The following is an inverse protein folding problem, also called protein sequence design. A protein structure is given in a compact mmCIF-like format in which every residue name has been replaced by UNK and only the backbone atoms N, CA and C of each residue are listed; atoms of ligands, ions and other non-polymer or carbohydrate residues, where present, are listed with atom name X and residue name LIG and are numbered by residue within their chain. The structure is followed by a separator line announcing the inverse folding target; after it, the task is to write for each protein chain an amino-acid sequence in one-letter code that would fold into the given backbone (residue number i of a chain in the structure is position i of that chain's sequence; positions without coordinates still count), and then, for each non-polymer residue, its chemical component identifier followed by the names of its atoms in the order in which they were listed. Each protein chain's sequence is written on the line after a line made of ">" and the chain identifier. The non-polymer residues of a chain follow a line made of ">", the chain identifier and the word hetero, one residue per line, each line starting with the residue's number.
data_IF_338921748431
#
_entry.id   IF_338921748431
#
_cell.length_a   1.000
_cell.length_b   1.000
_cell.length_c   1.000
_cell.angle_alpha   90.00
_cell.angle_beta   90.00
_cell.angle_gamma   90.00
#
_symmetry.space_group_name_H-M   'P 1'
#
loop_
_entity.id
_entity.type
_entity.pdbx_description
1 polymer ?
#
# COMPACT_ATOMS: atom_id res chain seq x y z
N UNK A 1 20.48 -7.54 7.04
CA UNK A 1 21.01 -6.79 7.81
C UNK A 1 22.00 -6.96 8.09
N UNK A 2 22.37 -8.18 8.23
CA UNK A 2 23.72 -8.85 8.62
C UNK A 2 25.05 -8.28 7.42
N UNK A 3 24.79 -8.64 6.22
CA UNK A 3 25.39 -8.68 5.15
C UNK A 3 25.63 -7.66 4.93
N UNK A 4 25.01 -6.20 4.69
CA UNK A 4 25.42 -4.95 4.60
C UNK A 4 25.82 -4.37 5.54
N UNK A 5 25.56 -4.40 6.92
CA UNK A 5 26.46 -4.08 8.03
C UNK A 5 27.69 -4.64 7.52
N UNK A 6 27.91 -5.86 8.06
CA UNK A 6 29.11 -6.41 7.96
C UNK A 6 30.22 -6.28 7.10
N UNK A 7 29.84 -6.19 5.46
CA UNK A 7 29.93 -5.24 4.30
C UNK A 7 30.66 -3.58 5.39
N UNK A 8 29.91 -2.89 5.35
CA UNK A 8 29.92 -1.11 6.00
C UNK A 8 31.25 -1.05 6.71
N UNK A 9 31.09 -2.02 8.09
CA UNK A 9 32.28 -2.45 9.16
C UNK A 9 33.60 -2.98 8.66
N UNK A 10 33.07 -4.34 7.70
CA UNK A 10 34.94 -4.39 7.32
C UNK A 10 35.32 -3.93 6.25
N UNK A 11 34.29 -3.56 4.94
CA UNK A 11 35.19 -2.86 3.98
C UNK A 11 35.35 -1.46 3.69
N UNK A 12 34.59 -0.83 4.52
CA UNK A 12 34.70 0.88 4.88
C UNK A 12 35.42 0.76 6.23
N UNK A 13 35.53 0.24 7.28
CA UNK A 13 35.96 0.46 8.22
C UNK A 13 35.05 1.59 9.49
N UNK A 14 33.78 1.48 9.26
CA UNK A 14 33.10 2.29 9.88
C UNK A 14 32.45 1.30 10.71
N UNK A 15 32.38 1.60 12.00
CA UNK A 15 31.03 0.91 13.39
C UNK A 15 29.91 1.13 12.96
N UNK A 16 29.04 1.14 13.39
CA UNK A 16 27.14 1.01 12.85
C UNK A 16 26.58 0.23 13.50
N UNK A 17 25.95 0.89 14.97
CA UNK A 17 24.79 1.49 15.21
C UNK A 17 23.64 0.75 14.54
N UNK A 18 22.58 -0.36 14.48
CA UNK A 18 21.30 -0.63 13.88
C UNK A 18 20.34 -0.97 14.90
N UNK A 19 19.03 -0.64 14.51
CA UNK A 19 18.08 -0.56 15.15
C UNK A 19 17.60 -1.95 14.89
N UNK A 20 16.44 -2.92 15.87
CA UNK A 20 15.76 -3.85 15.57
C UNK A 20 15.06 -4.15 13.86
N UNK A 21 14.99 -4.76 13.16
CA UNK A 21 14.27 -4.93 11.89
C UNK A 21 13.13 -4.28 12.10
N UNK A 22 12.36 -3.52 10.73
CA UNK A 22 10.89 -3.29 11.16
C UNK A 22 10.30 -3.72 9.85
N UNK A 23 9.16 -4.27 9.77
CA UNK A 23 7.96 -3.97 8.59
C UNK A 23 7.59 -3.45 8.08
N UNK A 24 7.35 -2.48 7.06
CA UNK A 24 7.16 -1.99 6.18
C UNK A 24 5.81 -2.15 5.60
N UNK A 25 4.75 -1.37 6.03
CA UNK A 25 3.61 -2.22 5.57
C UNK A 25 2.79 -0.95 4.79
N UNK A 26 1.53 -1.47 3.74
CA UNK A 26 0.97 -0.23 3.25
C UNK A 26 -0.37 -0.34 3.82
N UNK A 27 -1.09 0.80 3.35
CA UNK A 27 -2.70 1.09 3.67
C UNK A 27 -3.13 1.13 2.10
N UNK A 28 -4.58 0.55 2.63
CA UNK A 28 -5.71 0.14 1.55
C UNK A 28 -7.05 0.72 2.10
N UNK A 29 -7.89 0.42 0.58
CA UNK A 29 -9.68 0.57 1.22
C UNK A 29 -10.21 -0.57 0.97
N UNK A 30 -11.00 -1.28 1.66
CA UNK A 30 -12.02 -2.35 1.36
C UNK A 30 -13.22 -1.81 0.91
N UNK A 31 -13.60 -0.79 1.15
CA UNK A 31 -14.94 -0.55 0.18
C UNK A 31 -14.95 0.79 -0.43
N UNK A 32 -16.43 1.14 -1.36
CA UNK A 32 -16.13 2.66 -1.92
C UNK A 32 -16.80 3.06 -0.87
N UNK A 33 -16.12 4.64 -0.91
CA UNK A 33 -16.84 5.95 0.00
C UNK A 33 -17.02 7.26 -1.07
N UNK A 34 -18.12 7.72 -0.15
CA UNK A 34 -18.09 9.27 -0.92
C UNK A 34 -19.18 9.62 -1.30
N UNK A 35 -19.73 11.42 -2.13
CA UNK A 35 -18.66 11.80 -2.31
C UNK A 35 -17.94 12.51 -0.95
N UNK A 36 -17.03 12.91 -0.48
CA UNK A 36 -16.20 13.47 0.22
C UNK A 36 -15.95 14.52 0.33
N UNK A 37 -15.99 16.15 0.66
CA UNK A 37 -16.15 17.47 0.93
C UNK A 37 -14.40 17.24 1.25
N UNK A 38 -13.73 18.31 0.29
CA UNK A 38 -12.71 18.98 0.93
C UNK A 38 -12.78 20.50 1.28
N UNK A 39 -12.27 21.25 1.64
CA UNK A 39 -12.78 22.77 1.69
C UNK A 39 -11.08 23.57 1.96
N UNK A 40 -10.54 24.38 1.15
CA UNK A 40 -9.63 24.73 1.18
C UNK A 40 -9.75 26.02 2.67
N UNK A 41 -8.88 26.27 3.56
CA UNK A 41 -8.52 27.16 4.44
C UNK A 41 -9.24 28.19 4.22
N UNK A 42 -9.12 28.52 3.15
CA UNK A 42 -9.86 30.31 3.16
C UNK A 42 -11.51 29.72 2.61
N UNK A 43 -11.91 28.65 2.54
CA UNK A 43 -13.34 28.66 2.32
C UNK A 43 -13.88 28.50 0.94
N UNK A 44 -13.08 29.23 -0.06
CA UNK A 44 -13.26 29.18 -1.82
C UNK A 44 -13.51 28.34 -2.24
N UNK A 45 -12.98 26.98 -2.42
CA UNK A 45 -12.61 26.12 -3.22
C UNK A 45 -13.35 24.87 -2.44
N UNK A 46 -13.76 23.94 -3.33
CA UNK A 46 -13.86 23.13 -2.93
C UNK A 46 -13.95 21.76 -3.61
N UNK A 47 -13.45 20.98 -3.44
CA UNK A 47 -13.88 19.20 -4.49
C UNK A 47 -14.43 18.40 -3.26
N UNK A 48 -14.86 17.67 -4.29
CA UNK A 48 -15.65 16.04 -3.96
C UNK A 48 -15.05 15.23 -4.81
N UNK A 49 -14.92 14.13 -3.96
CA UNK A 49 -14.13 13.20 -4.30
C UNK A 49 -14.99 11.62 -3.94
N UNK A 50 -14.94 10.67 -4.99
CA UNK A 50 -15.32 9.55 -4.20
C UNK A 50 -13.87 8.68 -4.11
N UNK A 51 -13.46 8.13 -3.12
CA UNK A 51 -12.36 6.69 -3.21
C UNK A 51 -13.17 5.48 -3.62
N UNK A 52 -12.52 4.68 -4.03
CA UNK A 52 -12.67 2.98 -4.63
C UNK A 52 -11.73 2.27 -4.81
N UNK A 53 -11.90 0.91 -4.30
CA UNK A 53 -10.73 0.35 -4.48
C UNK A 53 -11.05 -0.31 -5.62
N UNK A 54 -8.81 -0.26 -6.34
CA UNK A 54 -8.96 -0.11 -7.92
C UNK A 54 -8.97 -1.57 -8.32
N UNK A 55 -9.51 -1.73 -9.09
CA UNK A 55 -9.86 -3.69 -9.80
C UNK A 55 -8.26 -3.92 -10.11
N UNK A 56 -8.66 -5.30 -9.54
CA UNK A 56 -7.14 -5.86 -8.93
C UNK A 56 -6.50 -6.17 -10.47
N UNK A 57 -6.97 -6.31 -11.93
CA UNK A 57 -6.39 -6.31 -13.39
C UNK A 57 -5.91 -4.64 -13.20
N UNK A 58 -6.07 -3.92 -13.35
CA UNK A 58 -5.82 -2.51 -13.28
C UNK A 58 -4.27 -2.41 -12.52
N UNK A 59 -4.58 -2.82 -10.93
CA UNK A 59 -3.91 -3.08 -10.29
C UNK A 59 -1.94 -3.53 -10.68
N UNK A 60 -2.75 -4.95 -11.17
CA UNK A 60 -1.36 -5.55 -11.58
C UNK A 60 -1.08 -5.21 -12.82
N UNK A 61 -1.42 -4.62 -14.01
CA UNK A 61 -1.28 -3.72 -14.85
C UNK A 61 -0.38 -2.60 -14.64
N UNK A 62 -0.43 -1.97 -13.78
CA UNK A 62 0.01 -0.59 -13.27
C UNK A 62 1.33 -1.28 -12.74
N UNK A 63 1.65 -2.46 -11.20
CA UNK A 63 2.39 -3.11 -11.01
C UNK A 63 3.45 -3.73 -11.76
N UNK A 64 3.19 -4.55 -12.98
CA UNK A 64 3.91 -4.76 -13.73
C UNK A 64 4.82 -4.54 -15.41
N UNK A 65 4.20 -2.81 -14.97
CA UNK A 65 4.54 -1.80 -16.05
C UNK A 65 3.77 -1.94 -17.33
N UNK A 66 2.77 -2.89 -17.23
CA UNK A 66 1.61 -2.66 -18.64
C UNK A 66 1.34 -1.32 -19.03
N UNK A 67 1.01 -0.77 -17.48
CA UNK A 67 0.24 0.75 -17.89
C UNK A 67 1.07 1.71 -17.65
N UNK A 68 1.60 2.93 -18.28
CA UNK A 68 1.94 4.10 -17.96
C UNK A 68 1.41 5.61 -18.74
N UNK A 69 1.47 6.53 -18.30
CA UNK A 69 0.94 7.92 -18.39
C UNK A 69 1.29 8.26 -19.97
N UNK A 70 2.62 7.87 -19.73
CA UNK A 70 3.39 8.04 -21.10
C UNK A 70 2.90 7.46 -22.56
N UNK A 71 1.90 6.26 -21.92
CA UNK A 71 1.27 5.90 -23.54
C UNK A 71 0.67 6.81 -24.50
N UNK A 72 0.12 6.50 -26.12
CA UNK A 72 -1.09 7.03 -26.22
C UNK A 72 -2.31 7.20 -25.28
N UNK A 73 -3.46 8.05 -25.36
CA UNK A 73 -4.31 8.10 -24.56
C UNK A 73 -5.16 7.06 -25.35
N UNK A 74 -5.34 6.72 -26.96
CA UNK A 74 -6.27 5.70 -27.13
C UNK A 74 -5.94 4.44 -26.39
N UNK A 75 -4.49 4.24 -26.30
CA UNK A 75 -4.09 2.99 -25.68
C UNK A 75 -4.41 2.65 -24.71
N UNK A 76 -4.10 4.00 -24.20
CA UNK A 76 -4.32 4.16 -22.20
C UNK A 76 -5.76 3.25 -22.15
N UNK A 77 -6.64 4.33 -22.94
CA UNK A 77 -8.41 3.86 -22.19
C UNK A 77 -8.81 2.93 -22.85
N UNK A 78 -8.15 2.35 -23.85
CA UNK A 78 -8.87 1.11 -24.07
C UNK A 78 -8.01 -0.41 -23.55
N UNK A 79 -7.25 -0.13 -23.04
CA UNK A 79 -6.61 -0.98 -22.17
C UNK A 79 -7.50 -1.16 -21.03
N UNK A 80 -7.28 0.40 -20.38
CA UNK A 80 -8.41 0.23 -18.90
C UNK A 80 -9.52 -0.41 -18.92
N UNK A 81 -10.42 0.02 -20.25
CA UNK A 81 -11.59 -0.94 -20.52
C UNK A 81 -11.65 -1.94 -20.53
N UNK A 82 -11.16 -2.58 -21.32
CA UNK A 82 -10.62 -4.21 -21.50
C UNK A 82 -10.02 -4.76 -19.75
N UNK A 83 -9.06 -4.13 -19.18
CA UNK A 83 -9.27 -4.31 -17.70
C UNK A 83 -10.56 -4.27 -16.72
N UNK A 84 -11.71 -3.86 -16.85
CA UNK A 84 -12.80 -3.74 -16.75
C UNK A 84 -13.18 -2.33 -15.87
N UNK A 85 -12.33 -1.43 -16.28
CA UNK A 85 -12.73 -0.03 -16.22
C UNK A 85 -13.68 0.37 -16.67
N UNK A 86 -14.86 1.48 -16.36
CA UNK A 86 -15.68 1.66 -16.97
C UNK A 86 -14.91 2.88 -17.71
N UNK A 87 -16.13 2.95 -19.20
CA UNK A 87 -15.22 4.01 -20.45
C UNK A 87 -15.11 5.64 -20.09
N UNK A 88 -15.72 6.08 -18.72
CA UNK A 88 -16.08 7.57 -18.62
C UNK A 88 -14.58 7.80 -17.60
N UNK A 89 -14.64 6.81 -17.01
CA UNK A 89 -13.92 6.87 -16.00
C UNK A 89 -11.79 6.41 -16.33
N UNK A 90 -12.04 5.62 -17.31
CA UNK A 90 -10.85 5.24 -18.17
C UNK A 90 -10.69 6.79 -18.64
N UNK A 91 -11.19 7.12 -19.66
CA UNK A 91 -10.87 8.30 -20.58
C UNK A 91 -10.72 9.90 -19.52
N UNK A 92 -10.96 9.58 -18.16
CA UNK A 92 -10.71 10.86 -17.68
C UNK A 92 -9.56 10.31 -16.45
N UNK A 93 -8.52 9.72 -16.71
CA UNK A 93 -7.21 9.37 -15.98
C UNK A 93 -6.37 10.27 -15.72
N UNK A 94 -5.71 10.57 -15.27
CA UNK A 94 -5.18 12.02 -15.03
C UNK A 94 -3.85 11.97 -14.32
N UNK A 95 -3.69 11.00 -13.32
CA UNK A 95 -2.67 10.48 -12.85
C UNK A 95 -2.46 9.62 -12.22
N UNK A 96 -1.53 8.70 -12.34
CA UNK A 96 -1.08 7.75 -11.73
C UNK A 96 -0.03 7.63 -10.29
N UNK A 97 0.06 7.45 -9.49
CA UNK A 97 0.84 7.87 -7.97
C UNK A 97 1.18 6.10 -7.58
N UNK A 98 2.22 5.42 -7.78
CA UNK A 98 2.69 4.28 -7.38
C UNK A 98 1.69 3.34 -7.83
N UNK A 99 0.92 2.37 -7.27
CA UNK A 99 -0.28 1.81 -7.46
C UNK A 99 -1.91 2.39 -7.56
N UNK A 100 -1.61 4.04 -7.29
CA UNK A 100 -2.95 4.51 -7.10
C UNK A 100 -3.33 5.47 -8.53
N UNK A 101 -4.49 5.56 -8.42
CA UNK A 101 -4.93 6.35 -9.55
C UNK A 101 -5.80 7.32 -9.14
N UNK A 102 -5.70 8.44 -10.03
CA UNK A 102 -7.03 9.87 -10.20
C UNK A 102 -7.39 9.90 -11.11
N UNK A 103 -8.77 9.74 -11.30
CA UNK A 103 -9.65 10.48 -12.53
C UNK A 103 -10.23 11.36 -12.35
N UNK A 104 -10.09 12.27 -13.14
CA UNK A 104 -11.68 13.68 -13.49
C UNK A 104 -12.24 13.09 -14.43
N UNK A 105 -13.65 13.33 -12.84
CA UNK A 105 -15.25 12.74 -13.65
C UNK A 105 -15.75 13.99 -14.21
N UNK A 106 -15.00 15.13 -14.12
CA UNK A 106 -16.13 16.86 -14.13
C UNK A 106 -16.43 16.92 -15.42
N UNK A 107 -17.01 17.92 -15.66
CA UNK A 107 -17.30 18.57 -17.03
C UNK A 107 -17.32 19.70 -17.06
N UNK A 108 -16.22 20.39 -17.42
CA UNK A 108 -16.32 22.10 -18.27
C UNK A 108 -16.24 22.99 -17.02
N UNK A 109 -15.22 22.49 -15.77
CA UNK A 109 -14.88 23.16 -14.75
C UNK A 109 -13.60 24.26 -15.46
N UNK A 110 -14.01 26.07 -15.34
CA UNK A 110 -13.04 26.52 -15.64
C UNK A 110 -11.84 26.58 -14.43
N UNK A 111 -10.47 27.16 -14.53
CA UNK A 111 -9.43 27.08 -14.25
C UNK A 111 -8.99 25.41 -13.39
N UNK A 112 -9.68 24.40 -13.75
CA UNK A 112 -9.69 23.22 -13.00
C UNK A 112 -7.92 22.78 -13.92
N UNK A 113 -7.67 22.92 -15.35
CA UNK A 113 -6.53 22.25 -15.99
C UNK A 113 -5.71 22.81 -15.42
N UNK A 114 -5.22 24.15 -14.66
CA UNK A 114 -4.17 24.71 -13.94
C UNK A 114 -4.24 24.77 -12.92
N UNK A 115 -5.31 24.10 -11.90
CA UNK A 115 -5.27 23.80 -10.91
C UNK A 115 -4.70 21.89 -10.50
N UNK A 116 -5.29 21.49 -11.32
CA UNK A 116 -4.73 20.18 -11.71
C UNK A 116 -2.88 19.57 -11.05
N UNK A 117 -2.11 19.98 -11.35
CA UNK A 117 -1.00 19.72 -10.74
C UNK A 117 -0.93 19.92 -9.13
N UNK A 118 -1.50 20.50 -8.62
CA UNK A 118 -1.92 20.68 -7.22
C UNK A 118 -2.73 20.03 -6.61
N UNK A 119 -4.22 19.96 -7.20
CA UNK A 119 -4.49 18.34 -7.04
C UNK A 119 -3.88 17.49 -6.84
N UNK A 120 -2.73 16.97 -7.57
CA UNK A 120 -1.80 15.99 -8.14
C UNK A 120 -0.74 15.95 -6.65
N UNK A 121 -0.78 16.93 -6.70
CA UNK A 121 0.45 16.89 -5.14
C UNK A 121 -0.35 16.84 -4.04
N UNK A 122 -1.74 17.18 -3.78
CA UNK A 122 -2.23 16.85 -2.75
C UNK A 122 -2.61 15.44 -2.11
N UNK A 123 -2.84 14.74 -3.85
CA UNK A 123 -3.14 13.17 -3.90
C UNK A 123 -1.66 12.76 -3.46
N UNK A 124 -0.86 12.42 -3.83
CA UNK A 124 0.86 12.03 -3.75
C UNK A 124 0.98 12.37 -2.41
N UNK A 125 0.71 13.51 -1.40
CA UNK A 125 1.25 13.73 -0.46
C UNK A 125 -0.09 12.81 0.49
N UNK A 126 -1.20 12.57 0.43
CA UNK A 126 -1.69 11.98 1.24
C UNK A 126 -1.46 10.31 0.91
N UNK A 127 -1.12 9.77 0.06
CA UNK A 127 -1.04 8.71 -0.37
C UNK A 127 0.30 7.76 0.02
N UNK A 128 1.66 8.84 -0.10
CA UNK A 128 2.54 8.58 0.30
C UNK A 128 2.02 8.96 2.11
N UNK A 129 1.89 8.88 3.09
CA UNK A 129 1.34 9.04 4.00
C UNK A 129 -0.29 8.72 4.60
N UNK A 130 -0.35 7.71 4.37
CA UNK A 130 -1.76 7.19 4.41
C UNK A 130 -2.47 7.76 5.68
N UNK A 131 -3.49 8.11 5.77
CA UNK A 131 -4.59 8.31 7.10
C UNK A 131 -4.50 7.56 8.31
N UNK A 132 -3.99 6.02 8.21
CA UNK A 132 -4.11 5.12 9.13
C UNK A 132 -2.44 5.21 10.44
N UNK A 133 -1.53 4.87 9.53
CA UNK A 133 -0.60 5.03 10.09
C UNK A 133 0.95 5.49 9.39
N UNK A 134 0.30 6.32 8.75
CA UNK A 134 1.50 7.10 7.99
C UNK A 134 2.40 5.96 7.16
N UNK A 135 1.58 5.17 6.61
CA UNK A 135 2.08 4.03 5.34
C UNK A 135 1.89 4.25 4.39
N UNK A 136 2.90 3.96 3.07
CA UNK A 136 2.46 3.85 1.71
C UNK A 136 1.14 2.99 1.52
N UNK A 137 0.53 4.35 0.66
CA UNK A 137 -0.97 3.55 0.41
C UNK A 137 -1.05 2.77 -1.10
N UNK A 138 -1.86 2.28 -1.17
CA UNK A 138 -1.65 1.32 -2.58
C UNK A 138 -2.94 0.68 -2.88
N UNK A 139 -3.39 0.60 -4.06
CA UNK A 139 -4.59 0.16 -4.85
C UNK A 139 -5.76 1.30 -4.72
N UNK A 140 -5.75 2.68 -4.31
CA UNK A 140 -6.54 3.62 -4.35
C UNK A 140 -7.07 4.25 -5.35
N UNK A 141 -8.19 4.29 -5.89
CA UNK A 141 -8.83 5.07 -7.06
C UNK A 141 -10.01 6.16 -6.89
N UNK A 142 -9.15 7.23 -7.34
CA UNK A 142 -9.79 8.48 -6.67
C UNK A 142 -10.40 9.02 -7.83
N UNK A 143 -11.46 9.37 -7.90
CA UNK A 143 -12.33 9.90 -8.58
C UNK A 143 -12.68 11.36 -8.58
N UNK A 144 -12.30 12.56 -9.16
CA UNK A 144 -13.22 13.55 -8.63
C UNK A 144 -14.29 14.07 -9.17
N UNK A 145 -15.41 14.39 -8.55
CA UNK A 145 -16.50 14.22 -9.12
C UNK A 145 -17.13 15.50 -9.39
N UNK A 146 -16.91 16.68 -8.27
CA UNK A 146 -17.08 17.97 -8.60
C UNK A 146 -16.34 18.83 -8.27
N UNK A 147 -15.88 20.08 -8.45
CA UNK A 147 -14.87 21.46 -7.76
C UNK A 147 -16.08 22.43 -7.86
N UNK A 148 -15.43 23.08 -6.78
CA UNK A 148 -15.97 24.57 -6.76
C UNK A 148 -14.29 25.40 -6.97
N UNK A 149 -14.18 26.63 -7.95
CA UNK A 149 -12.97 26.97 -7.81
C UNK A 149 -13.06 28.55 -7.52
N UNK A 150 -12.41 29.40 -7.28
CA UNK A 150 -12.54 30.61 -6.77
C UNK A 150 -11.52 30.87 -8.50
N UNK A 151 -12.12 32.13 -8.99
CA UNK A 151 -12.12 32.36 -9.81
C UNK A 151 -10.22 33.39 -10.19
N UNK A 152 -10.18 34.22 -9.13
CA UNK A 152 -8.70 34.89 -9.17
C UNK A 152 -7.93 33.51 -8.33
N UNK A 153 -6.49 33.64 -9.22
CA UNK A 153 -5.36 32.93 -8.77
C UNK A 153 -4.86 32.65 -7.43
N UNK A 154 -4.84 33.71 -6.57
CA UNK A 154 -4.83 34.50 -5.27
C UNK A 154 -5.45 33.11 -4.33
N UNK A 155 -6.74 33.16 -4.61
CA UNK A 155 -7.13 32.41 -3.67
C UNK A 155 -7.77 30.67 -3.92
N UNK A 156 -6.68 30.55 -5.37
CA UNK A 156 -6.26 29.13 -5.48
C UNK A 156 -4.80 28.37 -5.34
N UNK A 157 -3.96 29.24 -5.12
CA UNK A 157 -2.33 28.84 -4.26
C UNK A 157 -2.74 27.55 -4.05
N UNK A 158 -1.03 27.02 -4.19
CA UNK A 158 -0.72 25.78 -3.19
C UNK A 158 -1.17 25.34 -1.85
N UNK A 159 -1.61 26.95 -1.09
CA UNK A 159 -1.85 27.02 0.05
C UNK A 159 -3.14 26.40 0.60
N UNK A 160 -4.17 26.57 -0.57
CA UNK A 160 -5.41 26.64 -0.66
C UNK A 160 -5.61 25.11 -1.20
N UNK A 161 -4.89 24.65 -2.43
CA UNK A 161 -5.71 23.69 -3.06
C UNK A 161 -5.28 21.89 -2.02
N UNK A 162 -4.23 22.15 -2.51
CA UNK A 162 -3.05 20.53 -1.37
C UNK A 162 -3.66 20.18 -0.31
N UNK A 163 -3.79 21.03 0.40
CA UNK A 163 -4.28 20.91 1.93
C UNK A 163 -6.07 20.45 1.52
N UNK A 164 -6.99 21.11 0.71
CA UNK A 164 -8.14 20.74 0.81
C UNK A 164 -7.96 19.29 0.09
N UNK A 165 -7.32 19.14 -1.01
CA UNK A 165 -7.59 17.72 -1.41
C UNK A 165 -7.04 16.74 -0.80
N UNK A 166 -5.83 16.92 -0.02
CA UNK A 166 -5.31 16.25 0.73
C UNK A 166 -6.07 15.63 1.66
N UNK A 167 -6.71 16.38 2.57
CA UNK A 167 -7.96 16.23 3.56
C UNK A 167 -9.33 15.37 3.19
N UNK A 168 -9.41 15.85 2.02
CA UNK A 168 -10.83 15.10 1.22
C UNK A 168 -10.20 13.84 0.89
N UNK A 169 -8.71 12.94 0.61
CA UNK A 169 -8.39 12.24 0.48
C UNK A 169 -8.31 11.35 1.95
N UNK A 170 -7.67 11.85 2.78
CA UNK A 170 -6.97 11.51 3.92
C UNK A 170 -8.84 10.99 4.63
N UNK A 171 -9.76 11.60 4.70
CA UNK A 171 -11.21 11.54 4.88
C UNK A 171 -11.86 10.40 3.84
N UNK A 172 -11.63 10.79 3.37
CA UNK A 172 -12.33 9.75 2.13
C UNK A 172 -11.70 7.80 2.58
N UNK A 173 -10.76 7.83 2.45
CA UNK A 173 -9.65 6.65 2.54
C UNK A 173 -10.03 6.06 4.26
N UNK A 174 -10.33 6.69 5.16
CA UNK A 174 -11.33 6.61 6.44
C UNK A 174 -12.50 6.42 6.32
N UNK A 175 -13.54 7.06 5.67
CA UNK A 175 -14.67 6.42 5.67
C UNK A 175 -15.10 4.64 4.58
N UNK A 176 -14.13 4.49 3.78
CA UNK A 176 -14.07 3.65 2.71
C UNK A 176 -13.25 2.35 3.58
N UNK A 177 -13.55 1.66 4.68
CA UNK A 177 -12.87 0.75 5.20
C UNK A 177 -11.67 0.57 5.26
N UNK A 178 -10.59 1.46 6.21
CA UNK A 178 -9.41 1.62 5.69
C UNK A 178 -8.53 0.31 6.08
N UNK A 179 -7.95 -0.37 5.60
CA UNK A 179 -7.40 -1.94 5.81
C UNK A 179 -5.96 -1.56 5.39
N UNK A 180 -5.02 -2.26 7.05
CA UNK A 180 -3.62 -2.54 6.69
C UNK A 180 -2.78 -3.76 5.83
N UNK A 181 -2.29 -3.77 5.04
CA UNK A 181 -1.44 -4.20 4.32
C UNK A 181 -0.38 -4.73 4.62
N UNK A 182 0.03 -5.97 5.14
CA UNK A 182 1.32 -6.52 5.55
C UNK A 182 1.71 -7.82 4.34
N UNK A 183 2.99 -7.23 4.67
CA UNK A 183 3.94 -8.21 3.43
C UNK A 183 4.04 -10.04 3.64
N UNK A 184 3.91 -10.63 2.89
CA UNK A 184 3.65 -11.59 3.33
C UNK A 184 5.33 -12.57 2.31
N UNK A 185 6.00 -13.65 2.63
CA UNK A 185 6.74 -14.47 1.83
C UNK A 185 6.27 -15.67 1.68
N UNK A 186 6.43 -16.14 0.68
CA UNK A 186 6.87 -17.39 -0.29
C UNK A 186 7.57 -17.62 0.31
N UNK A 187 7.48 -19.05 1.20
CA UNK A 187 8.38 -20.01 1.59
C UNK A 187 9.02 -21.55 1.42
N UNK A 188 9.92 -21.53 0.54
CA UNK A 188 10.33 -22.58 0.63
C UNK A 188 11.22 -23.23 1.13
N UNK A 189 10.92 -24.51 1.73
CA UNK A 189 11.97 -25.54 2.57
C UNK A 189 12.31 -26.81 1.95
N UNK A 190 13.23 -27.18 1.82
CA UNK A 190 13.79 -28.94 1.56
C UNK A 190 14.11 -29.27 2.62
N UNK A 191 13.97 -30.12 2.91
CA UNK A 191 13.97 -31.05 4.44
C UNK A 191 13.55 -32.93 4.29
N UNK A 192 14.98 -33.70 4.83
CA UNK A 192 14.78 -34.58 4.70
C UNK A 192 13.45 -35.43 5.55
N UNK A 193 12.57 -36.15 5.01
CA UNK A 193 10.88 -37.08 5.28
C UNK A 193 10.72 -36.57 7.10
N UNK A 194 12.20 -37.28 7.60
CA UNK A 194 12.12 -37.51 9.37
C UNK A 194 11.99 -36.40 9.82
N UNK A 195 12.17 -34.97 9.17
CA UNK A 195 12.12 -34.11 9.77
C UNK A 195 11.24 -32.66 9.38
N UNK A 196 10.30 -33.02 8.55
CA UNK A 196 9.10 -32.59 7.73
C UNK A 196 8.28 -32.53 8.36
N UNK A 197 7.61 -33.31 9.71
CA UNK A 197 6.78 -32.54 10.60
C UNK A 197 7.09 -31.44 11.42
N UNK A 198 8.64 -31.02 11.47
CA UNK A 198 8.79 -29.93 12.38
C UNK A 198 8.95 -29.09 11.29
N UNK A 199 9.43 -29.04 10.12
CA UNK A 199 9.34 -27.86 9.38
C UNK A 199 8.15 -27.28 9.39
N UNK A 200 7.32 -28.28 8.86
CA UNK A 200 5.57 -27.73 8.76
C UNK A 200 5.01 -27.28 9.94
N UNK A 201 5.54 -27.34 11.54
CA UNK A 201 5.10 -26.65 12.74
C UNK A 201 5.53 -25.65 12.73
N UNK A 202 7.10 -25.45 12.62
CA UNK A 202 7.73 -24.00 12.13
C UNK A 202 6.90 -22.92 11.66
N UNK A 203 6.47 -23.53 10.58
CA UNK A 203 5.93 -22.19 9.51
C UNK A 203 4.17 -22.04 10.10
N UNK A 204 3.74 -22.94 10.49
CA UNK A 204 2.43 -22.42 10.84
C UNK A 204 2.36 -22.24 11.96
N UNK A 205 3.35 -22.16 13.27
CA UNK A 205 3.85 -21.80 14.13
C UNK A 205 4.12 -19.92 14.19
N UNK A 206 4.31 -19.42 12.73
CA UNK A 206 4.25 -17.93 12.45
C UNK A 206 3.16 -17.54 11.23
N UNK A 207 1.85 -18.00 11.68
CA UNK A 207 1.02 -18.09 10.93
C UNK A 207 0.98 -17.94 9.42
N UNK A 208 2.28 -19.08 9.15
CA UNK A 208 2.22 -19.18 7.82
C UNK A 208 1.39 -20.48 7.15
N UNK A 209 0.74 -20.68 6.24
CA UNK A 209 -0.40 -21.41 5.57
C UNK A 209 0.58 -22.38 4.56
N UNK A 210 0.77 -23.57 4.33
CA UNK A 210 1.34 -25.04 3.56
C UNK A 210 0.33 -24.79 2.54
N UNK A 211 0.73 -24.15 1.28
CA UNK A 211 0.46 -24.21 -0.30
C UNK A 211 0.50 -25.53 -0.89
N UNK A 212 1.72 -26.23 -1.16
CA UNK A 212 1.68 -27.42 -1.20
C UNK A 212 3.00 -28.20 -0.97
N UNK A 213 3.34 -29.39 -0.69
CA UNK A 213 4.25 -30.53 -0.12
C UNK A 213 4.03 -31.15 -1.28
N UNK A 214 5.33 -31.32 -1.60
CA UNK A 214 6.24 -32.22 -2.54
C UNK A 214 7.19 -33.16 -1.95
N UNK A 215 7.42 -34.14 -2.74
CA UNK A 215 8.40 -35.60 -2.16
C UNK A 215 9.09 -36.01 -3.32
N UNK A 216 10.71 -36.00 -2.95
CA UNK A 216 11.48 -35.93 -4.18
C UNK A 216 12.31 -37.06 -3.08
N UNK A 217 12.31 -38.45 -3.41
CA UNK A 217 12.82 -39.01 -2.95
C UNK A 217 13.13 -39.38 -1.32
N UNK A 218 14.01 -39.29 -0.57
CA UNK A 218 13.93 -39.02 0.83
C UNK A 218 13.91 -37.31 1.05
N UNK A 219 13.61 -36.71 -0.05
CA UNK A 219 13.50 -34.62 0.98
C UNK A 219 12.32 -34.63 0.39
N UNK A 220 11.30 -33.93 1.18
CA UNK A 220 10.38 -33.25 1.49
C UNK A 220 10.33 -31.60 0.78
N UNK A 221 9.82 -31.43 -0.16
CA UNK A 221 9.96 -29.70 -0.60
C UNK A 221 8.61 -29.51 0.02
N UNK A 222 8.40 -28.42 1.29
CA UNK A 222 7.23 -27.97 1.68
C UNK A 222 7.41 -26.18 0.79
N UNK A 223 6.41 -26.05 0.67
CA UNK A 223 6.05 -24.74 -0.17
C UNK A 223 4.83 -23.67 0.70
N UNK A 224 5.17 -22.85 1.64
CA UNK A 224 4.24 -22.08 2.23
C UNK A 224 4.19 -20.58 1.97
N UNK A 225 3.25 -20.06 2.93
CA UNK A 225 3.57 -18.48 3.03
C UNK A 225 3.30 -17.95 4.35
N UNK A 226 4.36 -16.96 5.01
CA UNK A 226 4.08 -16.44 5.96
C UNK A 226 4.64 -14.52 6.14
N UNK A 227 3.53 -14.20 7.33
CA UNK A 227 3.57 -12.59 7.00
C UNK A 227 5.29 -12.17 7.68
N UNK A 228 5.59 -11.78 6.80
CA UNK A 228 7.31 -10.88 6.89
C UNK A 228 7.54 -10.49 8.85
N UNK A 229 6.45 -9.92 9.43
CA UNK A 229 6.86 -9.49 10.83
C UNK A 229 6.93 -11.08 12.18
N UNK A 230 6.48 -12.11 11.06
CA UNK A 230 6.39 -13.41 11.94
C UNK A 230 7.55 -14.02 11.57
N UNK A 231 8.98 -13.93 9.96
CA UNK A 231 9.50 -14.47 10.01
C UNK A 231 10.63 -13.68 10.31
N UNK A 232 10.97 -12.75 11.19
CA UNK A 232 11.91 -12.97 12.59
C UNK A 232 12.42 -13.65 13.23
N UNK A 233 13.34 -14.11 13.35
CA UNK A 233 14.44 -15.53 13.88
C UNK A 233 14.28 -16.68 13.16
N UNK A 234 13.35 -16.82 12.01
CA UNK A 234 13.24 -17.91 11.30
C UNK A 234 14.28 -19.04 10.93
N UNK A 235 15.31 -18.66 10.88
CA UNK A 235 17.24 -19.03 9.92
C UNK A 235 17.30 -20.25 10.96
N UNK A 236 16.88 -19.56 12.16
CA UNK A 236 17.80 -20.02 13.93
C UNK A 236 16.48 -20.83 13.98
N UNK A 237 14.85 -20.75 14.16
CA UNK A 237 14.32 -21.44 14.42
C UNK A 237 14.04 -22.84 13.89
N UNK A 238 14.08 -22.74 12.10
CA UNK A 238 13.86 -23.64 11.13
C UNK A 238 15.52 -24.49 11.30
N UNK A 239 16.26 -24.26 11.62
CA UNK A 239 17.68 -24.68 12.08
C UNK A 239 17.61 -25.92 13.08
N UNK A 240 16.96 -25.22 14.30
CA UNK A 240 17.04 -26.12 15.59
C UNK A 240 16.10 -27.03 15.26
N UNK A 241 14.99 -26.91 14.56
CA UNK A 241 13.36 -27.79 14.45
C UNK A 241 13.93 -28.78 13.74
N UNK A 242 15.28 -28.69 12.58
CA UNK A 242 15.71 -29.40 11.50
C UNK A 242 16.99 -30.27 12.17
N UNK A 243 17.13 -30.16 12.85
CA UNK A 243 18.98 -30.72 12.93
C UNK A 243 19.92 -29.31 11.85
N UNK A 244 19.24 -28.73 11.57
CA UNK A 244 20.46 -28.02 10.51
C UNK A 244 20.23 -28.83 9.03
N UNK A 245 19.47 -29.66 9.22
CA UNK A 245 19.02 -30.00 7.55
C UNK A 245 18.02 -29.54 6.66
N UNK A 246 17.47 -28.42 7.34
CA UNK A 246 16.77 -27.78 5.87
C UNK A 246 17.42 -26.82 5.89
N UNK A 247 17.22 -27.11 4.22
CA UNK A 247 17.69 -26.00 3.45
C UNK A 247 16.28 -24.77 2.63
N UNK A 248 16.18 -23.71 2.66
CA UNK A 248 14.90 -22.76 2.84
C UNK A 248 15.49 -21.60 2.21
N UNK A 249 14.56 -20.98 1.51
CA UNK A 249 14.76 -19.90 0.57
C UNK A 249 13.21 -19.09 0.95
N UNK A 250 13.25 -17.92 0.67
CA UNK A 250 11.75 -16.91 0.68
C UNK A 250 11.85 -16.12 -0.71
N UNK A 251 10.68 -15.65 -1.59
CA UNK A 251 10.39 -14.57 -2.42
C UNK A 251 9.31 -14.07 -2.04
N UNK A 252 9.23 -12.95 -2.17
CA UNK A 252 8.43 -11.92 -2.26
C UNK A 252 7.03 -12.06 -2.79
N UNK A 253 5.87 -12.73 -2.20
CA UNK A 253 4.47 -13.02 -2.37
C UNK A 253 3.98 -11.52 -2.94
N UNK A 254 3.28 -10.72 -1.90
CA UNK A 254 2.90 -9.43 -2.06
C UNK A 254 2.13 -9.07 -0.93
N UNK A 255 1.55 -8.25 -1.21
CA UNK A 255 0.85 -7.53 0.54
C UNK A 255 -0.33 -7.71 0.30
N UNK A 256 -0.94 -8.56 1.72
CA UNK A 256 -2.23 -8.93 2.02
C UNK A 256 -2.50 -8.27 3.20
N UNK A 257 -4.09 -8.20 2.80
CA UNK A 257 -5.13 -7.76 4.29
C UNK A 257 -4.86 -8.58 5.47
N UNK A 258 -4.06 -7.36 6.83
CA UNK A 258 -4.02 -7.68 7.59
C UNK A 258 -5.45 -8.06 8.68
N UNK A 259 -5.41 -9.55 9.41
CA UNK A 259 -6.47 -9.93 9.91
C UNK A 259 -7.25 -8.70 10.89
N UNK A 260 -8.40 -8.07 10.95
CA UNK A 260 -9.24 -7.37 11.54
C UNK A 260 -8.88 -6.77 13.14
N UNK A 261 -8.53 -8.00 13.84
CA UNK A 261 -8.28 -8.23 15.47
C UNK A 261 -7.12 -7.77 15.43
N UNK A 262 -5.68 -7.79 14.35
CA UNK A 262 -4.77 -7.32 15.02
C UNK A 262 -4.47 -6.35 14.06
N UNK A 263 -4.74 -5.79 13.07
CA UNK A 263 -4.73 -4.70 12.62
C UNK A 263 -4.96 -3.16 13.50
N UNK A 264 -5.81 -3.22 14.61
CA UNK A 264 -5.94 -2.08 15.55
C UNK A 264 -4.54 -1.80 16.44
N UNK A 265 -4.16 -3.23 16.97
CA UNK A 265 -2.70 -2.63 17.56
C UNK A 265 -1.84 -2.54 16.37
N UNK A 266 -1.60 -3.04 15.79
CA UNK A 266 -0.35 -3.07 15.26
C UNK A 266 -0.53 -1.29 14.40
N UNK A 267 -1.59 -0.95 14.51
CA UNK A 267 -1.62 0.61 13.52
C UNK A 267 -1.11 1.58 14.81
N UNK A 268 -1.97 1.44 16.07
CA UNK A 268 -1.21 2.23 17.52
C UNK A 268 0.26 1.68 17.65
N UNK A 269 0.87 0.68 17.35
CA UNK A 269 2.39 0.42 17.72
C UNK A 269 3.14 1.33 16.28
N UNK A 270 2.57 0.98 15.00
CA UNK A 270 3.13 2.05 14.63
C UNK A 270 2.92 3.60 14.20
N UNK A 271 1.66 4.10 14.95
CA UNK A 271 1.71 5.30 14.97
C UNK A 271 3.05 5.54 15.78
N UNK A 272 2.83 5.56 17.42
CA UNK A 272 3.22 5.15 18.62
C UNK A 272 5.46 5.61 18.09
N UNK A 273 5.38 4.51 17.28
CA UNK A 273 6.92 4.37 16.76
C UNK A 273 7.51 5.40 15.86
N UNK A 274 6.60 6.42 14.97
CA UNK A 274 6.21 7.70 14.32
C UNK A 274 5.87 8.77 15.07
N UNK A 275 6.25 8.74 16.15
CA UNK A 275 5.84 9.26 17.39
C UNK A 275 4.08 10.42 16.80
N UNK A 276 3.13 9.83 16.53
CA UNK A 276 2.05 9.90 16.17
C UNK A 276 1.16 10.12 17.82
N UNK A 277 -0.17 10.42 17.54
CA UNK A 277 -0.96 9.77 18.65
C UNK A 277 -1.51 8.67 18.72
N UNK A 278 -1.54 7.74 19.80
CA UNK A 278 -1.32 6.32 19.74
C UNK A 278 -2.91 6.05 19.60
N UNK A 279 -3.98 6.76 18.71
CA UNK A 279 -5.55 6.09 18.70
C UNK A 279 -5.15 6.21 17.25
N UNK A 280 -6.40 5.51 16.69
CA UNK A 280 -7.42 5.23 15.85
C UNK A 280 -7.67 6.55 14.76
N UNK A 281 -7.27 6.87 13.69
CA UNK A 281 -7.90 8.38 13.14
C UNK A 281 -9.30 8.08 12.77
N UNK A 282 -9.99 8.98 12.83
CA UNK A 282 -11.55 9.45 12.83
C UNK A 282 -10.97 10.43 11.21
N UNK A 283 -12.73 9.83 10.56
CA UNK A 283 -12.60 10.81 9.39
C UNK A 283 -13.03 12.52 9.75
N UNK A 284 -13.25 12.72 10.73
CA UNK A 284 -13.81 14.06 11.32
C UNK A 284 -12.31 14.57 11.95
N UNK A 285 -10.84 13.86 12.03
CA UNK A 285 -9.87 14.71 12.11
C UNK A 285 -9.34 15.20 11.03
N UNK A 286 -9.78 15.05 9.84
CA UNK A 286 -9.35 15.17 8.24
C UNK A 286 -10.55 16.26 8.02
N UNK A 287 -11.75 16.22 7.97
CA UNK A 287 -13.02 16.74 7.45
C UNK A 287 -13.39 17.90 8.30
N UNK A 288 -13.55 19.38 8.14
CA UNK A 288 -14.19 20.51 8.42
C UNK A 288 -15.70 20.77 8.00
#
# INVERSE_FOLDING_TARGET
>A
EVVTKSRITRDRGIDVITSPPIVVYRETIGAAAGPVEGKSPNKHNRFYITVEPLPQAVFDAIKNGDFSMNMAEIDRRNLLISLGMEKDAAKGVTHVYGTNMLVDMTKGIQYLKETMELIIEGMEEALKNGPLAREPAQGVLLKLIDVKLHEDAVHRGPAQVIPAFRSAVQGGVLMAQPTLLEPVQKVFISVPQAHMGAAVREIQGRRGTIVAMKQEGDMSVIEGSAPVAELFGFASDIRGATEGRAMWNTEFLGFFPMPMNLQNQVVVEIRKRKGLKAEIPRPSDFLE
#
